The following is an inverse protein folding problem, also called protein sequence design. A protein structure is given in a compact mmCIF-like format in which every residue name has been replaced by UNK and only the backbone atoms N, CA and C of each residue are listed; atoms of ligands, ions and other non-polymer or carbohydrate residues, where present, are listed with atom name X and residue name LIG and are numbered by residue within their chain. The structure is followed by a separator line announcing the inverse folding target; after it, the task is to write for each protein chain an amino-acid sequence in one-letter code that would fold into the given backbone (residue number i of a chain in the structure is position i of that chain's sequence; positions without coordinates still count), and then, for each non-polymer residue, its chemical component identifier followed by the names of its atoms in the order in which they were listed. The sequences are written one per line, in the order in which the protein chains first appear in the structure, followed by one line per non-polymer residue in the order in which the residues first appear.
data_IF_934869724100
#
_entry.id   IF_934869724100
#
_cell.length_a   1.000
_cell.length_b   1.000
_cell.length_c   1.000
_cell.angle_alpha   90.00
_cell.angle_beta   90.00
_cell.angle_gamma   90.00
#
_symmetry.space_group_name_H-M   'P 1'
#
loop_
_entity.id
_entity.type
_entity.pdbx_description
1 polymer ?
#
# COMPACT_ATOMS: atom_id res chain seq x y z
N UNK A 1 3.21 -3.63 -32.44
CA UNK A 1 4.34 -4.47 -31.48
C UNK A 1 3.39 -4.92 -30.16
N UNK A 2 3.98 -5.31 -28.80
CA UNK A 2 3.32 -6.08 -27.97
C UNK A 2 3.36 -5.62 -26.52
N UNK A 3 2.42 -4.41 -25.55
CA UNK A 3 2.67 -4.67 -23.95
C UNK A 3 2.36 -5.39 -23.33
N UNK A 4 2.78 -5.27 -22.34
CA UNK A 4 1.78 -5.53 -20.43
C UNK A 4 1.96 -4.29 -19.73
N UNK A 5 0.65 -4.17 -18.70
CA UNK A 5 0.70 -3.22 -17.86
C UNK A 5 0.89 -3.72 -16.81
N UNK A 6 1.16 -2.91 -15.94
CA UNK A 6 0.98 -3.10 -14.21
C UNK A 6 -0.01 -2.26 -13.93
N UNK A 7 -1.52 -2.36 -13.36
CA UNK A 7 -1.92 -1.06 -12.84
C UNK A 7 -2.33 -1.63 -11.28
N UNK A 8 -2.40 -1.10 -10.40
CA UNK A 8 -2.39 -0.66 -8.80
C UNK A 8 -3.47 0.00 -8.50
N UNK A 9 -4.51 0.02 -7.76
CA UNK A 9 -5.61 0.69 -7.54
C UNK A 9 -6.05 0.52 -5.90
N UNK A 10 -5.73 1.78 -5.33
CA UNK A 10 -5.63 1.32 -3.74
C UNK A 10 -6.00 2.78 -3.58
N UNK A 11 -7.42 1.81 -1.90
CA UNK A 11 -8.11 2.41 -1.28
C UNK A 11 -8.56 2.52 0.32
N UNK A 12 -8.97 3.54 0.84
CA UNK A 12 -9.50 3.81 2.04
C UNK A 12 -10.73 3.99 2.27
N UNK A 13 -11.81 3.29 2.37
CA UNK A 13 -13.23 3.79 2.72
C UNK A 13 -14.21 3.15 3.21
N UNK A 14 -15.27 3.27 3.38
CA UNK A 14 -16.60 2.82 4.62
C UNK A 14 -17.52 1.57 3.69
N UNK A 15 -17.90 0.84 4.67
CA UNK A 15 -18.78 -0.07 5.07
C UNK A 15 -18.66 -1.34 6.31
N UNK A 16 -19.68 -2.06 6.53
CA UNK A 16 -20.33 -3.09 7.36
C UNK A 16 -20.66 -4.73 7.04
N UNK A 17 -21.13 -5.57 7.88
CA UNK A 17 -21.70 -6.65 8.44
C UNK A 17 -21.17 -8.07 8.00
N UNK A 18 -21.71 -9.26 8.99
CA UNK A 18 -21.08 -10.84 9.36
C UNK A 18 -20.46 -11.57 8.59
N UNK A 19 -19.74 -12.92 8.80
CA UNK A 19 -18.98 -13.33 9.88
C UNK A 19 -17.92 -14.42 9.78
N UNK A 20 -17.59 -14.87 11.03
CA UNK A 20 -16.68 -16.53 11.02
C UNK A 20 -15.75 -16.76 10.39
N UNK A 21 -14.53 -17.50 10.48
CA UNK A 21 -14.17 -18.32 11.34
C UNK A 21 -12.67 -18.78 10.04
N UNK A 22 -11.74 -19.38 10.54
CA UNK A 22 -10.52 -19.81 11.38
C UNK A 22 -9.55 -19.85 11.06
N UNK A 23 -8.68 -20.36 11.54
CA UNK A 23 -6.59 -20.59 11.44
C UNK A 23 -6.11 -21.28 11.08
N UNK A 24 -5.00 -21.02 10.34
CA UNK A 24 -3.20 -21.84 10.72
C UNK A 24 -2.47 -21.00 9.50
N UNK A 25 -0.67 -21.33 11.09
CA UNK A 25 0.62 -20.42 10.33
C UNK A 25 1.43 -20.90 10.61
N UNK A 26 2.18 -21.45 9.66
CA UNK A 26 4.00 -21.35 9.88
C UNK A 26 5.32 -21.08 9.07
N UNK A 27 4.70 -20.66 8.02
CA UNK A 27 5.93 -20.00 6.84
C UNK A 27 6.31 -18.66 6.05
N UNK A 28 5.72 -17.93 7.73
CA UNK A 28 5.70 -16.45 7.23
C UNK A 28 6.82 -15.29 7.31
N UNK A 29 7.58 -15.80 8.11
CA UNK A 29 8.56 -14.74 8.34
C UNK A 29 9.22 -14.50 7.39
N UNK A 30 9.75 -14.88 6.45
CA UNK A 30 10.86 -14.99 5.27
C UNK A 30 10.16 -13.79 4.42
N UNK A 31 9.36 -13.70 3.69
CA UNK A 31 8.02 -13.26 3.40
C UNK A 31 7.63 -11.38 3.98
N UNK A 32 7.59 -11.60 5.05
CA UNK A 32 6.98 -10.69 5.57
C UNK A 32 9.01 -9.78 5.62
N UNK A 33 9.71 -10.49 5.79
CA UNK A 33 11.02 -9.99 5.50
C UNK A 33 11.30 -9.60 3.90
N UNK A 34 10.95 -10.38 2.94
CA UNK A 34 11.19 -9.62 1.60
C UNK A 34 10.04 -8.68 1.15
N UNK A 35 9.22 -8.41 1.81
CA UNK A 35 7.75 -7.56 1.12
C UNK A 35 8.16 -6.68 2.34
N UNK A 36 9.05 -5.91 3.10
CA UNK A 36 9.17 -5.18 4.02
C UNK A 36 10.59 -4.50 3.50
N UNK A 37 11.76 -5.09 2.82
CA UNK A 37 12.39 -4.47 2.70
C UNK A 37 12.34 -3.82 1.16
N UNK A 38 11.47 -4.73 -0.27
CA UNK A 38 11.21 -4.39 -1.06
C UNK A 38 10.03 -2.47 -0.84
N UNK A 39 9.22 -2.86 -0.06
CA UNK A 39 8.53 -2.00 0.67
C UNK A 39 9.18 -0.59 1.04
N UNK A 40 10.45 -0.93 1.75
CA UNK A 40 11.14 0.06 2.37
C UNK A 40 11.90 0.45 0.55
N UNK A 41 12.75 -0.43 0.03
CA UNK A 41 13.17 1.28 -1.44
C UNK A 41 12.77 1.48 -2.30
N UNK A 42 11.09 0.82 -2.23
CA UNK A 42 10.39 1.23 -2.99
C UNK A 42 9.78 2.87 -2.69
N UNK A 43 9.31 2.97 -0.89
CA UNK A 43 9.05 4.25 -0.32
C UNK A 43 10.54 5.01 -0.41
N UNK A 44 11.76 4.57 -0.23
CA UNK A 44 12.92 5.51 -0.67
C UNK A 44 12.95 6.30 -2.23
N UNK A 45 12.33 5.15 -3.04
CA UNK A 45 12.86 5.43 -4.43
C UNK A 45 11.52 6.49 -5.03
N UNK A 46 10.36 6.19 -3.88
CA UNK A 46 9.67 7.16 -4.50
C UNK A 46 9.48 8.53 -3.70
N UNK A 47 10.04 8.62 -2.56
CA UNK A 47 10.12 9.93 -1.35
C UNK A 47 11.53 10.51 -2.20
N UNK A 48 12.15 10.08 -2.95
CA UNK A 48 13.78 10.75 -3.67
C UNK A 48 13.46 11.18 -5.11
N UNK A 49 11.75 11.06 -5.10
CA UNK A 49 11.43 11.33 -7.15
C UNK A 49 10.60 12.13 -7.01
N UNK A 50 10.17 12.37 -5.43
CA UNK A 50 8.70 13.04 -5.08
C UNK A 50 8.96 14.67 -4.33
N UNK A 51 8.89 15.77 -4.96
CA UNK A 51 8.71 17.16 -4.17
C UNK A 51 8.68 16.89 -3.12
N UNK A 52 9.01 17.54 -2.30
CA UNK A 52 9.32 17.30 -0.40
C UNK A 52 8.18 18.27 0.05
N UNK A 53 7.25 19.17 -0.79
CA UNK A 53 6.15 20.04 -0.41
C UNK A 53 4.86 18.62 -0.96
N UNK A 54 5.12 18.06 -1.30
CA UNK A 54 4.14 17.20 -2.79
C UNK A 54 3.59 15.56 -1.29
N UNK A 55 2.63 15.42 -1.48
CA UNK A 55 1.91 14.43 -0.99
C UNK A 55 2.23 12.70 -1.64
N UNK A 56 2.55 12.07 -1.17
CA UNK A 56 3.10 10.48 -1.57
C UNK A 56 2.05 9.21 -0.86
N UNK A 57 1.48 8.67 -1.36
CA UNK A 57 0.91 7.42 -0.96
C UNK A 57 0.81 6.14 -1.25
N UNK A 58 1.82 4.74 -1.06
CA UNK A 58 1.74 4.07 -2.10
C UNK A 58 1.30 2.72 -1.01
N UNK A 59 0.95 1.26 -1.91
CA UNK A 59 0.93 -0.10 -1.69
C UNK A 59 2.35 -1.02 -2.00
N UNK A 60 2.62 -0.92 -1.18
CA UNK A 60 3.94 -2.03 -1.44
C UNK A 60 3.56 -3.54 -1.82
N UNK A 61 3.11 -3.38 -1.16
CA UNK A 61 1.48 -4.98 -1.11
C UNK A 61 1.36 -5.22 -2.30
N UNK A 62 0.84 -4.23 -2.97
CA UNK A 62 0.01 -4.16 -4.43
C UNK A 62 0.75 -4.58 -5.33
N UNK A 63 1.95 -3.27 -5.04
CA UNK A 63 3.23 -3.62 -6.40
C UNK A 63 3.78 -4.80 -6.30
N UNK A 64 4.30 -5.23 -5.21
CA UNK A 64 4.73 -6.81 -5.34
C UNK A 64 4.23 -7.69 -5.45
N UNK A 65 2.76 -7.72 -5.07
CA UNK A 65 2.01 -8.62 -6.42
C UNK A 65 1.35 -8.49 -7.39
N UNK A 66 1.51 -7.45 -8.03
CA UNK A 66 2.19 -7.47 -9.54
C UNK A 66 2.99 -7.66 -9.84
N UNK A 67 4.15 -7.19 -10.00
CA UNK A 67 5.26 -7.82 -9.90
C UNK A 67 5.90 -9.40 -9.74
N UNK A 68 4.94 -10.07 -9.24
CA UNK A 68 5.36 -11.59 -8.21
C UNK A 68 4.41 -12.10 -9.19
N UNK A 69 3.07 -11.84 -9.76
CA UNK A 69 2.19 -12.27 -11.03
C UNK A 69 2.65 -11.94 -12.58
N UNK A 70 3.52 -11.35 -12.48
CA UNK A 70 4.89 -11.20 -13.57
C UNK A 70 5.74 -11.85 -13.76
N UNK A 71 6.48 -11.97 -12.69
CA UNK A 71 7.59 -12.98 -12.38
C UNK A 71 7.12 -14.54 -12.31
N UNK A 72 5.46 -14.42 -12.35
CA UNK A 72 5.41 -16.27 -12.74
C UNK A 72 5.41 -16.61 -13.90
N UNK A 73 5.44 -15.72 -14.98
CA UNK A 73 5.76 -15.57 -16.58
C UNK A 73 7.24 -15.63 -16.85
N UNK A 74 7.60 -14.67 -16.40
CA UNK A 74 9.01 -14.12 -16.26
C UNK A 74 9.72 -14.96 -16.45
N UNK A 75 11.33 -15.21 -17.18
CA UNK A 75 12.17 -16.09 -17.20
C UNK A 75 13.56 -15.40 -17.35
N UNK A 76 14.84 -16.32 -17.46
CA UNK A 76 16.05 -15.80 -17.63
C UNK A 76 16.91 -14.10 -16.65
N UNK A 77 16.95 -13.35 -17.46
CA UNK A 77 17.03 -12.08 -16.80
C UNK A 77 16.39 -11.29 -15.95
N UNK A 78 14.85 -10.70 -16.95
CA UNK A 78 14.16 -10.51 -16.42
C UNK A 78 13.79 -10.91 -14.83
N UNK A 79 13.45 -12.32 -14.71
CA UNK A 79 12.95 -13.26 -13.53
C UNK A 79 14.34 -12.59 -12.51
N UNK A 80 15.35 -12.65 -12.71
CA UNK A 80 16.66 -12.41 -12.03
C UNK A 80 16.46 -11.26 -11.36
N UNK A 81 15.82 -10.24 -12.13
CA UNK A 81 15.96 -8.47 -11.71
C UNK A 81 14.82 -8.94 -10.25
N UNK A 82 13.47 -9.15 -10.97
CA UNK A 82 12.36 -9.27 -10.36
C UNK A 82 12.36 -9.61 -9.16
N UNK A 83 13.17 -11.27 -9.26
CA UNK A 83 13.72 -11.34 -7.77
C UNK A 83 14.64 -10.66 -6.98
N UNK A 84 15.91 -10.19 -7.28
CA UNK A 84 16.49 -8.87 -6.43
C UNK A 84 15.99 -7.66 -5.80
N UNK A 85 15.10 -7.10 -6.88
CA UNK A 85 13.87 -6.03 -6.26
C UNK A 85 13.22 -6.35 -5.51
N UNK A 86 12.50 -7.15 -5.33
CA UNK A 86 11.71 -8.36 -4.03
C UNK A 86 12.43 -8.82 -3.23
N UNK A 87 13.94 -8.75 -3.46
CA UNK A 87 14.23 -9.02 -1.95
C UNK A 87 14.28 -10.96 -1.72
N UNK A 88 13.81 -11.28 -2.54
CA UNK A 88 14.29 -12.69 -2.43
C UNK A 88 15.14 -13.52 -2.37
N UNK A 89 16.35 -12.48 -3.20
CA UNK A 89 17.73 -13.33 -3.35
C UNK A 89 18.62 -13.19 -1.84
N UNK A 90 18.01 -11.98 -0.98
CA UNK A 90 18.68 -11.98 0.27
C UNK A 90 18.34 -13.60 1.26
N UNK A 91 17.25 -13.72 1.09
CA UNK A 91 16.61 -14.80 1.74
C UNK A 91 17.09 -16.23 1.10
N UNK A 92 18.25 -16.62 1.20
CA UNK A 92 18.70 -17.68 0.07
C UNK A 92 17.86 -18.22 -0.47
N UNK A 93 16.71 -17.83 -1.00
CA UNK A 93 15.31 -19.14 -1.73
C UNK A 93 15.59 -18.66 -3.40
N UNK A 94 16.20 -19.23 -3.77
CA UNK A 94 16.59 -19.15 -5.88
C UNK A 94 15.29 -19.68 -6.35
N UNK A 95 14.24 -20.21 -5.83
CA UNK A 95 13.24 -20.92 -6.21
C UNK A 95 11.85 -19.91 -6.53
N UNK A 96 11.28 -19.65 -7.75
CA UNK A 96 10.14 -18.96 -8.40
C UNK A 96 8.78 -19.82 -7.48
N UNK A 97 8.99 -21.06 -7.31
CA UNK A 97 7.92 -21.75 -6.88
C UNK A 97 7.76 -21.74 -4.98
N UNK A 98 8.57 -21.38 -4.81
CA UNK A 98 8.39 -21.31 -3.35
C UNK A 98 7.94 -19.51 -3.01
N UNK A 99 8.31 -18.52 -3.97
CA UNK A 99 8.10 -17.13 -4.01
C UNK A 99 6.42 -17.05 -4.39
N UNK A 100 5.94 -17.83 -4.83
CA UNK A 100 4.63 -17.72 -5.54
C UNK A 100 3.55 -18.65 -4.62
N UNK A 101 3.80 -19.56 -4.14
CA UNK A 101 3.15 -20.01 -2.83
C UNK A 101 3.41 -19.59 -1.36
N UNK A 102 4.58 -18.49 -1.16
CA UNK A 102 4.71 -17.35 -0.29
C UNK A 102 3.59 -16.27 -0.55
N UNK A 103 3.21 -15.97 -1.91
CA UNK A 103 2.82 -14.75 -2.04
C UNK A 103 1.04 -14.91 -1.80
N UNK A 104 0.97 -16.88 -2.24
CA UNK A 104 -0.71 -17.11 -1.87
C UNK A 104 -1.26 -17.34 -0.37
N UNK A 105 0.14 -17.09 0.66
CA UNK A 105 0.14 -17.24 1.83
C UNK A 105 -0.40 -15.46 2.30
N UNK A 106 0.47 -14.90 1.83
CA UNK A 106 -0.53 -13.18 2.25
C UNK A 106 -1.49 -12.85 1.22
N UNK A 107 -2.05 -13.23 0.28
CA UNK A 107 -3.01 -13.17 -0.35
C UNK A 107 -4.01 -14.12 0.15
N UNK A 108 -3.89 -15.32 0.96
CA UNK A 108 -5.16 -15.62 2.11
C UNK A 108 -5.06 -15.46 3.42
N UNK A 109 -3.86 -14.55 3.72
CA UNK A 109 -4.07 -13.44 4.70
C UNK A 109 -4.85 -12.05 4.63
N UNK A 110 -5.08 -12.22 3.52
CA UNK A 110 -5.57 -10.64 3.36
C UNK A 110 -7.39 -11.30 3.08
N UNK A 111 -7.50 -12.52 2.89
CA UNK A 111 -9.18 -12.88 2.90
C UNK A 111 -8.87 -13.36 3.97
N UNK A 112 -8.31 -13.71 5.32
CA UNK A 112 -8.30 -13.99 6.29
C UNK A 112 -8.93 -12.37 7.40
N UNK A 113 -8.38 -11.37 6.96
CA UNK A 113 -8.47 -10.20 7.13
C UNK A 113 -9.89 -9.71 6.99
N UNK A 114 -10.16 -9.87 5.59
CA UNK A 114 -12.13 -9.36 5.38
C UNK A 114 -12.34 -10.25 5.98
N UNK A 115 -12.31 -11.87 6.11
CA UNK A 115 -13.29 -12.56 7.43
C UNK A 115 -13.30 -12.03 8.45
N UNK A 116 -12.40 -11.24 9.07
CA UNK A 116 -12.38 -10.89 10.48
C UNK A 116 -13.51 -9.27 10.54
N UNK A 117 -13.09 -8.40 9.42
CA UNK A 117 -14.16 -7.28 9.18
C UNK A 117 -15.35 -7.73 9.76
N UNK A 118 -15.71 -9.09 8.85
CA UNK A 118 -17.27 -9.24 8.97
C UNK A 118 -17.70 -10.12 10.26
N UNK A 119 -16.75 -10.09 11.25
CA UNK A 119 -17.08 -10.36 12.43
C UNK A 119 -17.53 -9.02 13.41
N UNK A 120 -16.73 -7.83 13.02
CA UNK A 120 -16.66 -6.43 14.50
C UNK A 120 -16.80 -5.30 13.49
N UNK A 121 -16.69 -5.49 12.17
CA UNK A 121 -16.53 -4.04 11.43
C UNK A 121 -15.49 -3.36 12.06
N UNK A 122 -14.95 -3.87 12.63
CA UNK A 122 -13.21 -2.67 12.72
C UNK A 122 -12.47 -2.05 11.78
N UNK A 123 -12.05 -2.78 11.03
CA UNK A 123 -11.32 -2.39 9.95
C UNK A 123 -11.62 -3.47 8.62
N UNK A 124 -11.48 -3.45 7.86
CA UNK A 124 -12.14 -3.65 6.53
C UNK A 124 -10.45 -3.96 5.48
N UNK A 125 -10.40 -5.02 5.07
CA UNK A 125 -9.07 -5.12 3.75
C UNK A 125 -9.24 -5.85 2.90
N UNK A 126 -9.23 -5.79 1.80
CA UNK A 126 -10.12 -6.05 0.02
C UNK A 126 -8.89 -6.06 -0.50
N UNK A 127 -8.37 -7.48 -1.06
CA UNK A 127 -7.72 -7.56 -2.35
C UNK A 127 -8.24 -7.89 -3.40
N UNK A 128 -8.18 -7.77 -4.05
CA UNK A 128 -8.81 -7.84 -5.41
C UNK A 128 -7.74 -7.84 -6.53
N UNK A 129 -7.13 -8.60 -7.19
CA UNK A 129 -6.63 -8.95 -8.36
C UNK A 129 -7.49 -9.57 -9.63
N UNK A 130 -6.69 -8.80 -10.30
CA UNK A 130 -7.35 -9.28 -12.14
C UNK A 130 -6.40 -9.12 -13.10
N UNK A 131 -6.54 -10.07 -13.97
CA UNK A 131 -5.72 -10.13 -15.59
C UNK A 131 -6.55 -9.52 -16.75
N UNK A 132 -6.60 -9.09 -17.42
CA UNK A 132 -6.88 -8.05 -18.42
C UNK A 132 -6.04 -7.93 -19.84
N UNK A 133 -6.38 -9.54 -20.71
CA UNK A 133 -6.07 -9.92 -21.80
C UNK A 133 -6.65 -9.48 -22.94
N UNK A 134 -6.01 -9.03 -23.91
CA UNK A 134 -6.66 -9.16 -25.36
C UNK A 134 -7.06 -10.11 -25.89
N UNK A 135 -7.97 -10.14 -26.40
CA UNK A 135 -8.99 -11.12 -26.61
C UNK A 135 -8.62 -12.18 -27.45
N UNK A 136 -8.23 -11.48 -28.79
CA UNK A 136 -7.47 -12.92 -29.89
C UNK A 136 -6.08 -13.21 -29.59
N UNK A 137 -5.75 -13.27 -27.76
CA UNK A 137 -4.09 -13.45 -27.93
C UNK A 137 -4.40 -15.42 -27.29
N UNK A 138 -3.53 -15.69 -27.37
CA UNK A 138 -3.58 -17.10 -27.15
C UNK A 138 -2.10 -16.80 -25.48
N UNK A 139 -2.61 -16.99 -24.40
CA UNK A 139 -1.93 -16.75 -23.22
C UNK A 139 -1.36 -18.40 -22.80
N UNK A 140 -0.43 -18.84 -22.27
CA UNK A 140 -0.06 -19.52 -21.86
C UNK A 140 -0.64 -20.66 -20.81
N UNK A 141 -1.35 -21.92 -20.63
CA UNK A 141 -1.82 -22.19 -19.73
C UNK A 141 -1.72 -22.33 -18.22
N UNK A 142 -0.59 -22.95 -18.24
CA UNK A 142 0.14 -22.94 -17.22
C UNK A 142 0.29 -21.65 -16.23
N UNK A 143 0.60 -20.54 -16.83
CA UNK A 143 0.69 -18.71 -16.34
C UNK A 143 -0.79 -18.74 -16.24
N UNK A 144 -1.92 -18.69 -16.57
CA UNK A 144 -2.98 -18.55 -16.53
C UNK A 144 -3.73 -18.98 -15.18
N UNK A 145 -2.99 -20.34 -15.20
CA UNK A 145 -3.82 -21.64 -13.71
C UNK A 145 -2.84 -20.86 -12.81
N UNK A 146 -1.62 -20.40 -12.66
CA UNK A 146 -0.92 -20.69 -11.76
C UNK A 146 -1.10 -18.91 -11.23
N UNK A 147 -1.49 -18.01 -11.80
CA UNK A 147 -2.00 -16.76 -11.99
C UNK A 147 -3.02 -16.64 -10.63
N UNK A 148 -4.02 -17.51 -11.45
CA UNK A 148 -5.43 -17.50 -10.70
C UNK A 148 -5.27 -18.63 -9.35
N UNK A 149 -4.32 -19.73 -9.32
CA UNK A 149 -4.17 -20.46 -8.21
C UNK A 149 -3.68 -19.50 -6.93
N UNK A 150 -2.46 -18.85 -7.20
CA UNK A 150 -1.74 -18.34 -6.30
C UNK A 150 -2.21 -16.95 -6.02
N UNK A 151 -2.26 -16.27 -6.97
CA UNK A 151 -3.57 -14.53 -6.62
C UNK A 151 -4.46 -13.96 -6.64
N UNK A 152 -5.46 -15.10 -7.21
CA UNK A 152 -6.69 -14.94 -7.04
C UNK A 152 -7.04 -14.56 -8.89
N UNK A 153 -6.14 -13.94 -8.98
CA UNK A 153 -6.37 -12.97 -10.56
C UNK A 153 -6.88 -13.69 -11.94
N UNK A 154 -8.23 -13.52 -12.25
CA UNK A 154 -9.26 -14.54 -13.15
C UNK A 154 -8.86 -13.57 -14.70
N UNK A 155 -8.75 -14.18 -15.52
CA UNK A 155 -8.51 -13.74 -16.92
C UNK A 155 -9.76 -13.05 -17.43
N UNK A 156 -9.88 -12.18 -17.38
CA UNK A 156 -10.94 -11.23 -18.64
C UNK A 156 -10.58 -10.94 -19.61
N UNK A 157 -10.98 -11.55 -21.09
CA UNK A 157 -10.63 -11.04 -22.69
C UNK A 157 -11.06 -9.69 -22.93
N UNK A 158 -10.47 -8.67 -23.14
CA UNK A 158 -10.97 -7.47 -23.21
C UNK A 158 -10.53 -7.02 -24.62
N UNK A 159 -10.88 -6.17 -25.68
CA UNK A 159 -10.76 -6.08 -27.05
C UNK A 159 -9.56 -4.99 -27.67
N UNK A 160 -8.30 -4.87 -26.74
CA UNK A 160 -7.69 -3.93 -27.04
C UNK A 160 -6.91 -3.68 -28.36
N UNK A 161 -6.70 -4.25 -28.82
CA UNK A 161 -5.95 -4.45 -30.45
C UNK A 161 -7.24 -3.65 -31.55
N UNK A 162 -8.84 -4.38 -31.03
CA UNK A 162 -10.10 -3.44 -31.95
C UNK A 162 -10.60 -2.20 -31.42
N UNK A 163 -10.76 -1.70 -30.06
CA UNK A 163 -11.19 -0.89 -29.57
C UNK A 163 -10.56 -0.80 -28.15
N UNK A 164 -9.31 0.18 -28.05
CA UNK A 164 -8.92 0.63 -26.73
C UNK A 164 -9.38 0.84 -25.83
N UNK A 165 -10.31 1.91 -26.31
CA UNK A 165 -10.70 3.03 -25.10
C UNK A 165 -11.87 1.96 -24.21
N UNK A 166 -13.19 1.35 -25.21
CA UNK A 166 -13.91 -0.22 -24.55
C UNK A 166 -12.84 -0.51 -23.77
N UNK A 167 -11.92 -1.10 -24.11
CA UNK A 167 -10.88 -1.59 -23.04
C UNK A 167 -10.78 -1.06 -21.79
N UNK A 168 -10.64 -0.02 -22.18
CA UNK A 168 -9.84 1.00 -20.39
C UNK A 168 -11.40 0.98 -19.81
N UNK A 169 -12.52 1.86 -20.48
CA UNK A 169 -13.73 1.57 -20.20
C UNK A 169 -14.10 0.84 -19.08
N UNK A 170 -14.00 -0.84 -19.16
CA UNK A 170 -14.13 -2.45 -19.23
C UNK A 170 -12.99 -2.53 -18.30
N UNK A 171 -12.39 -1.87 -17.77
CA UNK A 171 -11.07 -1.75 -17.15
C UNK A 171 -11.55 -1.20 -15.57
N UNK A 172 -11.81 0.50 -16.18
CA UNK A 172 -12.31 1.37 -14.48
C UNK A 172 -13.52 1.42 -14.28
N UNK A 173 -14.29 0.47 -15.10
CA UNK A 173 -15.63 0.19 -14.65
C UNK A 173 -15.68 -0.77 -13.27
N UNK A 174 -14.92 -1.96 -13.99
CA UNK A 174 -14.36 -3.11 -13.24
C UNK A 174 -13.67 -3.18 -12.02
N UNK A 175 -12.74 -1.60 -11.40
CA UNK A 175 -12.32 -1.05 -10.55
C UNK A 175 -13.54 -0.12 -9.59
N UNK A 176 -14.40 0.67 -10.47
CA UNK A 176 -15.30 1.58 -10.01
C UNK A 176 -16.06 0.23 -8.70
N UNK A 177 -16.32 -0.32 -9.44
CA UNK A 177 -17.46 -2.07 -8.92
C UNK A 177 -16.19 -2.49 -7.86
N UNK A 178 -15.17 -2.67 -7.66
CA UNK A 178 -14.35 -3.85 -6.36
C UNK A 178 -13.85 -2.66 -5.51
N UNK A 179 -14.05 -1.53 -5.82
CA UNK A 179 -13.82 -0.24 -5.23
C UNK A 179 -15.17 0.68 -4.51
N UNK A 180 -16.02 0.31 -4.76
CA UNK A 180 -16.75 0.82 -4.16
C UNK A 180 -17.71 2.11 -4.23
N UNK A 181 -17.34 2.70 -5.75
CA UNK A 181 -17.53 3.93 -6.69
C UNK A 181 -16.38 4.96 -6.17
N UNK A 182 -15.32 4.14 -5.33
CA UNK A 182 -14.21 5.73 -4.99
C UNK A 182 -12.95 5.73 -6.06
N UNK A 183 -12.67 4.52 -6.40
CA UNK A 183 -11.69 4.91 -7.90
C UNK A 183 -12.54 4.82 -9.02
N UNK A 184 -12.83 5.72 -10.07
CA UNK A 184 -14.10 5.50 -11.08
C UNK A 184 -13.34 5.71 -12.40
N UNK A 185 -11.55 6.23 -12.47
CA UNK A 185 -10.65 5.96 -13.34
C UNK A 185 -9.89 6.06 -12.82
N UNK A 186 -9.25 4.82 -12.91
CA UNK A 186 -7.87 4.04 -12.41
C UNK A 186 -6.81 3.89 -13.32
N UNK A 187 -7.54 3.84 -15.33
CA UNK A 187 -6.50 3.96 -16.21
C UNK A 187 -6.89 5.22 -17.13
N UNK A 188 -6.04 6.48 -16.91
CA UNK A 188 -6.57 7.39 -17.38
C UNK A 188 -6.37 7.63 -19.29
N UNK A 189 -6.99 8.54 -19.79
CA UNK A 189 -7.59 8.07 -21.58
C UNK A 189 -6.07 8.00 -21.92
N UNK A 190 -5.80 7.78 -22.88
CA UNK A 190 -4.72 6.71 -24.01
C UNK A 190 -4.00 6.08 -23.09
N UNK A 191 -4.25 5.79 -21.94
CA UNK A 191 -2.64 4.61 -20.90
C UNK A 191 -2.94 3.30 -21.88
N UNK A 192 -3.68 2.82 -22.33
CA UNK A 192 -3.93 1.34 -23.14
C UNK A 192 -4.06 1.78 -24.38
N UNK A 193 -3.47 1.30 -25.43
CA UNK A 193 -2.91 1.20 -27.42
C UNK A 193 -3.94 0.01 -27.80
N UNK A 194 -3.75 -0.11 -29.02
CA UNK A 194 -3.79 -1.32 -29.67
C UNK A 194 -2.87 -1.95 -29.42
N UNK A 195 -1.55 -1.57 -29.02
CA UNK A 195 -0.36 -2.41 -28.83
C UNK A 195 -0.46 -3.43 -27.16
N UNK A 196 -1.61 -2.84 -26.30
CA UNK A 196 -1.75 -3.27 -24.93
C UNK A 196 -1.70 -4.96 -25.36
N UNK A 197 -1.51 -5.67 -24.71
CA UNK A 197 -1.75 -6.87 -24.61
C UNK A 197 -1.86 -7.30 -23.34
N UNK A 198 -1.70 -7.35 -22.21
CA UNK A 198 -2.40 -7.35 -20.92
C UNK A 198 -2.24 -6.24 -20.03
N UNK A 199 -3.10 -6.58 -18.98
CA UNK A 199 -3.17 -5.48 -17.76
C UNK A 199 -3.00 -6.44 -16.79
N UNK A 200 -1.95 -6.48 -15.85
CA UNK A 200 -2.45 -7.02 -14.55
C UNK A 200 -2.65 -6.07 -13.59
N UNK A 201 -3.61 -6.22 -12.80
CA UNK A 201 -4.61 -5.50 -12.12
C UNK A 201 -4.54 -5.82 -10.77
N UNK A 202 -3.91 -5.17 -9.44
CA UNK A 202 -3.79 -5.25 -8.25
C UNK A 202 -4.55 -4.50 -7.50
N UNK A 203 -5.92 -4.48 -6.88
CA UNK A 203 -6.60 -3.58 -6.24
C UNK A 203 -6.09 -3.94 -4.67
N UNK A 204 -6.34 -3.18 -3.54
CA UNK A 204 -6.26 -3.47 -2.17
C UNK A 204 -6.66 -2.01 -1.45
N UNK A 205 -8.05 -2.47 -1.46
CA UNK A 205 -9.04 -1.58 -0.44
C UNK A 205 -8.61 -1.71 1.14
N UNK A 206 -8.89 -0.67 2.06
CA UNK A 206 -9.05 -1.19 3.40
C UNK A 206 -10.04 0.05 3.87
N UNK A 207 -10.31 -0.07 5.32
CA UNK A 207 -11.88 0.16 5.83
C UNK A 207 -10.63 0.85 7.23
N UNK A 208 -10.63 1.57 8.36
CA UNK A 208 -10.19 1.51 9.73
C UNK A 208 -11.53 1.91 10.62
N UNK A 209 -11.71 1.60 11.51
CA UNK A 209 -12.74 2.78 12.38
C UNK A 209 -11.21 2.38 13.87
N UNK A 210 -10.98 3.85 14.63
CA UNK A 210 -10.37 3.58 15.31
C UNK A 210 -10.39 3.08 16.33
N UNK A 211 -9.45 1.84 17.18
CA UNK A 211 -9.64 1.26 18.44
C UNK A 211 -10.52 2.62 19.32
N UNK A 212 -9.71 3.46 19.48
CA UNK A 212 -10.14 4.62 20.58
C UNK A 212 -10.43 6.20 19.45
N UNK A 213 -11.68 6.34 18.86
CA UNK A 213 -11.79 7.38 18.07
C UNK A 213 -11.68 8.69 18.87
N UNK A 214 -10.94 9.64 17.67
CA UNK A 214 -10.66 10.92 18.44
C UNK A 214 -12.30 11.84 18.77
N UNK A 215 -12.48 12.48 20.16
CA UNK A 215 -13.33 13.37 20.34
C UNK A 215 -13.71 14.71 20.22
N UNK A 216 -12.39 15.24 20.22
CA UNK A 216 -12.29 17.29 19.97
C UNK A 216 -11.96 17.42 18.66
N UNK A 217 -12.30 18.08 18.03
CA UNK A 217 -12.25 18.89 16.78
C UNK A 217 -11.75 19.90 17.49
N UNK A 218 -10.52 20.63 16.71
CA UNK A 218 -10.36 21.92 16.41
C UNK A 218 -9.28 22.78 15.10
N UNK A 219 -9.36 23.95 15.06
CA UNK A 219 -8.42 24.19 14.23
C UNK A 219 -7.13 24.69 14.77
N UNK A 220 -5.74 24.62 13.99
CA UNK A 220 -4.60 24.72 14.14
C UNK A 220 -3.97 24.97 13.00
N UNK A 221 -2.87 26.02 13.38
CA UNK A 221 -1.74 26.19 12.50
C UNK A 221 -1.41 24.41 11.92
N UNK A 222 -0.67 24.19 10.42
CA UNK A 222 -0.11 23.36 9.81
C UNK A 222 0.83 24.28 9.43
N UNK A 223 2.19 24.13 9.50
CA UNK A 223 3.76 24.55 8.63
C UNK A 223 3.83 23.37 7.70
N UNK A 224 4.00 23.76 6.58
CA UNK A 224 4.90 22.69 5.41
C UNK A 224 6.41 22.76 5.97
N UNK A 225 7.08 22.03 5.04
CA UNK A 225 8.44 21.78 4.14
C UNK A 225 9.48 23.04 4.21
N UNK A 226 8.84 23.86 3.63
CA UNK A 226 8.92 25.81 3.34
C UNK A 226 8.37 26.78 4.53
N UNK A 227 8.18 26.04 5.42
CA UNK A 227 7.60 26.82 6.49
C UNK A 227 6.15 28.24 5.93
N UNK A 228 5.31 27.75 5.05
CA UNK A 228 4.40 28.27 4.58
C UNK A 228 3.97 27.66 5.67
N UNK A 229 2.71 28.78 5.90
CA UNK A 229 1.31 28.22 6.79
C UNK A 229 0.20 28.13 7.16
N UNK A 230 -0.72 27.21 7.21
CA UNK A 230 -2.07 27.76 6.99
C UNK A 230 -3.10 26.82 7.70
N UNK A 231 -4.07 27.65 8.01
CA UNK A 231 -5.61 26.56 9.18
C UNK A 231 -5.55 25.49 8.54
N UNK A 232 -5.46 24.37 9.06
CA UNK A 232 -6.77 23.20 8.47
C UNK A 232 -6.93 22.50 10.21
N UNK A 233 -8.00 21.73 9.83
CA UNK A 233 -9.35 20.77 10.69
C UNK A 233 -8.47 19.48 11.55
N UNK A 234 -8.19 19.81 12.61
CA UNK A 234 -7.49 18.79 13.35
C UNK A 234 -8.65 17.86 14.38
N UNK A 235 -8.49 17.30 14.51
CA UNK A 235 -9.05 15.82 15.83
C UNK A 235 -7.60 16.04 17.03
N UNK A 236 -8.49 16.23 18.20
CA UNK A 236 -7.70 15.58 19.86
C UNK A 236 -8.21 14.22 20.25
N UNK A 237 -6.96 13.83 20.96
CA UNK A 237 -7.72 12.59 21.93
C UNK A 237 -6.66 12.70 22.45
N UNK A 238 -6.60 12.45 24.08
CA UNK A 238 -5.69 11.69 24.68
C UNK A 238 -5.82 10.27 25.49
N UNK A 239 -4.61 9.53 24.78
CA UNK A 239 -5.17 7.81 24.80
C UNK A 239 -3.87 7.22 25.38
N UNK A 240 -3.91 6.25 26.21
CA UNK A 240 -2.60 5.41 26.18
C UNK A 240 -2.11 4.63 25.04
N UNK A 241 -0.82 4.95 23.87
CA UNK A 241 -0.51 4.83 22.97
C UNK A 241 0.82 3.77 22.87
N UNK A 242 1.49 2.94 22.32
CA UNK A 242 2.45 2.93 22.28
C UNK A 242 3.38 3.74 21.41
N UNK A 243 4.48 4.34 22.07
CA UNK A 243 5.05 5.07 21.49
C UNK A 243 6.59 4.99 21.84
N UNK A 244 7.61 5.19 21.33
CA UNK A 244 9.06 5.92 20.91
C UNK A 244 9.44 6.69 20.76
N UNK A 245 10.69 7.15 20.75
CA UNK A 245 11.59 8.36 20.28
C UNK A 245 12.68 7.58 19.86
N UNK A 246 12.86 7.92 18.23
CA UNK A 246 13.96 7.21 17.41
C UNK A 246 14.96 8.20 17.22
N UNK A 247 15.95 8.46 18.17
CA UNK A 247 17.58 9.30 18.05
C UNK A 247 17.85 8.99 16.70
N UNK A 248 18.01 7.99 15.63
CA UNK A 248 18.62 8.06 14.69
C UNK A 248 17.17 9.07 13.59
N UNK A 249 16.64 8.91 14.05
CA UNK A 249 15.53 9.80 12.96
C UNK A 249 15.33 11.12 13.51
N UNK A 250 16.06 11.31 15.13
CA UNK A 250 15.19 12.86 15.52
C UNK A 250 13.38 12.83 15.81
N UNK A 251 13.05 11.67 15.71
CA UNK A 251 11.76 11.40 15.37
C UNK A 251 11.11 11.04 16.58
N UNK A 252 9.17 11.55 16.86
CA UNK A 252 8.60 10.31 17.81
C UNK A 252 8.10 9.62 16.79
N UNK A 253 7.91 8.16 17.53
CA UNK A 253 6.73 7.10 16.56
C UNK A 253 5.93 6.49 17.16
N UNK A 254 4.44 6.70 16.25
CA UNK A 254 3.63 6.37 17.33
C UNK A 254 2.73 5.31 16.77
N UNK A 255 1.91 4.09 17.82
CA UNK A 255 0.85 3.22 16.97
C UNK A 255 -0.61 4.09 17.70
N UNK A 256 -1.64 4.07 16.37
CA UNK A 256 -2.87 3.88 16.51
C UNK A 256 -3.69 2.76 15.74
N UNK A 257 -4.05 2.15 16.69
CA UNK A 257 -4.72 0.94 16.60
C UNK A 257 -5.93 1.28 15.86
N UNK A 258 -6.09 0.28 14.92
CA UNK A 258 -7.54 0.40 14.52
C UNK A 258 -8.29 -0.94 14.87
N UNK A 259 -9.90 -0.99 15.73
CA UNK A 259 -10.55 -1.63 16.23
C UNK A 259 -10.61 -2.88 15.81
N UNK A 260 -10.39 -3.70 16.12
CA UNK A 260 -11.03 -5.73 16.00
C UNK A 260 -10.88 -6.28 17.33
N UNK A 261 -11.91 -7.39 17.20
CA UNK A 261 -12.20 -8.34 17.94
C UNK A 261 -11.19 -9.38 17.52
N UNK A 262 -10.04 -9.55 16.91
CA UNK A 262 -8.83 -10.25 16.91
C UNK A 262 -7.50 -10.21 17.32
N UNK A 263 -7.73 -10.57 18.47
CA UNK A 263 -6.20 -10.79 18.85
C UNK A 263 -4.76 -11.33 17.88
N UNK A 264 -5.27 -11.88 16.59
CA UNK A 264 -4.41 -12.24 15.67
C UNK A 264 -4.60 -10.99 14.39
N UNK A 265 -5.07 -10.98 14.09
CA UNK A 265 -5.49 -9.87 12.62
C UNK A 265 -5.76 -8.41 13.20
N UNK A 266 -4.53 -7.49 13.60
CA UNK A 266 -4.28 -6.38 13.83
C UNK A 266 -4.04 -5.62 12.97
N UNK A 267 -4.77 -4.40 12.50
CA UNK A 267 -4.04 -3.47 11.85
C UNK A 267 -3.95 -1.80 12.66
N UNK A 268 -2.93 -1.65 12.10
CA UNK A 268 -2.48 -0.12 12.63
C UNK A 268 -2.32 0.93 12.16
N UNK A 269 -2.02 2.08 12.23
CA UNK A 269 -1.62 3.11 11.76
C UNK A 269 -0.59 3.54 12.63
N UNK A 270 1.02 3.60 12.21
CA UNK A 270 1.90 3.96 12.64
C UNK A 270 2.33 5.65 12.32
N UNK A 271 2.66 6.30 13.03
CA UNK A 271 2.49 7.88 12.88
C UNK A 271 4.36 8.35 13.41
N UNK A 272 5.38 8.81 12.32
CA UNK A 272 6.47 9.05 12.48
C UNK A 272 7.09 10.67 12.28
N UNK A 273 6.57 11.53 13.06
CA UNK A 273 6.72 12.59 13.38
C UNK A 273 8.17 13.14 13.76
N UNK A 274 8.48 14.03 13.00
CA UNK A 274 9.99 14.65 13.15
C UNK A 274 9.97 15.43 14.32
N UNK A 275 11.10 15.85 15.38
CA UNK A 275 10.70 16.24 16.63
C UNK A 275 10.68 17.90 16.37
N UNK A 276 11.46 18.19 15.18
CA UNK A 276 12.06 19.38 14.28
C UNK A 276 11.46 19.68 13.08
N UNK A 277 10.64 20.76 12.58
CA UNK A 277 10.39 21.08 11.79
C UNK A 277 11.31 21.63 10.54
N UNK A 278 10.95 21.56 9.08
CA UNK A 278 11.49 21.75 7.75
C UNK A 278 12.15 20.72 7.07
N UNK A 279 12.46 20.60 5.89
CA UNK A 279 12.75 19.73 5.13
C UNK A 279 14.01 18.69 5.35
N UNK A 280 14.80 19.26 6.31
CA UNK A 280 15.83 18.38 6.96
C UNK A 280 15.90 17.29 7.43
N UNK A 281 14.53 17.59 8.73
CA UNK A 281 14.19 16.56 9.33
C UNK A 281 13.53 15.41 8.94
N UNK A 282 12.67 15.64 7.83
CA UNK A 282 11.94 14.93 6.75
C UNK A 282 12.80 13.73 6.30
N UNK A 283 13.65 14.63 5.78
CA UNK A 283 15.02 13.95 4.71
C UNK A 283 15.87 13.27 5.66
N UNK A 284 16.12 13.06 6.62
CA UNK A 284 16.63 12.43 7.69
C UNK A 284 15.87 11.29 7.82
N UNK A 285 14.45 11.12 7.49
CA UNK A 285 13.85 9.30 7.86
C UNK A 285 13.85 9.24 6.63
N UNK A 286 13.43 9.94 5.06
CA UNK A 286 13.39 9.48 4.24
C UNK A 286 14.80 9.14 3.25
N UNK A 287 15.62 9.54 4.12
CA UNK A 287 17.33 9.15 3.75
C UNK A 287 17.97 7.83 4.44
N UNK A 288 17.76 7.71 6.03
CA UNK A 288 17.70 6.91 6.76
C UNK A 288 17.02 5.97 7.49
N UNK A 289 15.95 5.84 6.35
CA UNK A 289 15.31 4.27 6.08
C UNK A 289 16.34 3.47 5.56
N UNK A 290 16.69 2.60 6.60
CA UNK A 290 17.65 1.10 5.78
C UNK A 290 16.66 -0.19 6.13
N UNK A 291 17.55 -1.23 5.15
CA UNK A 291 17.37 -2.55 5.16
C UNK A 291 17.30 -3.14 6.43
N UNK A 292 18.36 -2.64 7.70
CA UNK A 292 18.97 -2.99 9.14
C UNK A 292 18.13 -2.52 10.24
N UNK A 293 17.48 -1.08 10.13
CA UNK A 293 16.99 -0.78 11.13
C UNK A 293 15.11 -1.00 10.72
N UNK A 294 14.71 -2.00 10.00
CA UNK A 294 13.63 -2.15 9.59
C UNK A 294 12.90 -2.71 11.03
N UNK A 295 13.01 -2.51 12.36
CA UNK A 295 11.92 -2.87 12.99
C UNK A 295 11.24 -1.55 13.53
N UNK A 296 10.24 -0.78 13.37
CA UNK A 296 8.88 0.53 13.55
C UNK A 296 8.74 -0.42 15.21
N UNK A 297 8.82 -1.39 15.12
CA UNK A 297 8.64 -1.73 16.73
C UNK A 297 9.96 -1.63 17.62
N UNK A 298 10.76 -0.62 17.83
CA UNK A 298 11.45 -0.12 18.63
C UNK A 298 11.62 -1.41 19.82
N UNK A 299 12.54 -1.79 19.61
CA UNK A 299 12.70 -2.79 21.19
C UNK A 299 12.02 -2.56 22.20
N UNK A 300 12.22 -0.80 22.18
CA UNK A 300 12.05 0.35 23.66
C UNK A 300 10.33 0.77 23.31
N UNK A 301 9.82 0.05 22.36
CA UNK A 301 8.04 0.70 22.74
C UNK A 301 7.62 1.29 24.25
N UNK A 302 7.29 1.93 24.47
CA UNK A 302 6.36 2.13 25.79
C UNK A 302 5.32 2.69 25.52
N UNK A 303 3.91 1.82 26.60
CA UNK A 303 2.55 2.39 26.40
C UNK A 303 2.27 3.75 27.40
N UNK A 304 2.24 4.78 27.02
CA UNK A 304 2.07 5.90 27.76
C UNK A 304 1.10 6.70 27.33
N UNK A 305 0.74 7.49 28.15
CA UNK A 305 -0.26 8.44 28.00
C UNK A 305 0.46 9.55 27.01
N UNK A 306 -0.50 9.83 26.13
CA UNK A 306 -0.18 10.62 24.83
C UNK A 306 -1.24 11.65 24.64
N UNK A 307 -1.40 12.78 24.54
CA UNK A 307 -2.37 13.41 23.38
C UNK A 307 -1.65 13.79 22.43
N UNK A 308 -2.94 13.75 21.64
CA UNK A 308 -2.46 13.78 19.81
C UNK A 308 -3.21 14.28 19.37
N UNK A 309 -3.13 15.28 18.47
CA UNK A 309 -3.46 16.61 17.85
C UNK A 309 -3.06 16.00 16.23
N UNK A 310 -3.74 15.39 15.75
CA UNK A 310 -4.00 14.72 14.12
C UNK A 310 -4.57 15.76 13.11
N UNK A 311 -4.20 16.35 11.97
CA UNK A 311 -4.69 17.04 11.00
C UNK A 311 -5.58 15.72 10.24
N UNK A 312 -6.88 15.95 10.09
CA UNK A 312 -7.75 15.60 8.93
C UNK A 312 -7.38 15.91 7.56
N UNK A 313 -6.82 14.41 6.79
CA UNK A 313 -6.30 14.44 5.98
C UNK A 313 -6.58 13.46 4.82
N UNK A 314 -6.63 13.65 3.04
CA UNK A 314 -7.42 12.67 2.35
C UNK A 314 -5.91 12.80 1.74
N UNK A 315 -5.38 11.91 1.04
CA UNK A 315 -4.10 11.98 0.01
C UNK A 315 -4.76 11.18 -0.74
N UNK A 316 -5.01 11.69 -2.23
CA UNK A 316 -4.76 10.77 -3.62
C UNK A 316 -3.03 11.02 -4.16
N UNK A 317 -2.88 9.72 -4.97
CA UNK A 317 -2.02 9.58 -5.06
C UNK A 317 -1.90 8.79 -6.47
N UNK A 318 -1.49 9.00 -7.77
CA UNK A 318 -1.24 8.59 -9.10
C UNK A 318 -0.25 9.05 -9.54
N UNK A 319 0.59 7.83 -10.36
CA UNK A 319 1.99 8.26 -10.31
C UNK A 319 2.46 6.85 -11.65
N UNK A 320 3.17 6.60 -12.12
CA UNK A 320 3.66 5.60 -13.22
C UNK A 320 4.78 5.12 -12.62
N UNK A 321 5.28 4.01 -12.01
CA UNK A 321 6.23 3.01 -11.46
C UNK A 321 7.42 2.96 -12.37
N UNK A 322 7.01 3.22 -13.46
CA UNK A 322 7.72 2.57 -14.70
C UNK A 322 9.44 3.00 -14.06
N UNK A 323 9.89 4.60 -14.01
CA UNK A 323 10.75 5.03 -13.84
C UNK A 323 11.44 4.70 -12.56
N UNK A 324 10.65 4.46 -11.26
CA UNK A 324 10.77 3.87 -10.34
C UNK A 324 11.16 3.00 -10.22
N UNK A 325 11.11 1.73 -10.75
CA UNK A 325 10.98 0.36 -10.99
C UNK A 325 12.41 -0.01 -11.92
N UNK A 326 12.70 0.54 -12.83
CA UNK A 326 13.51 0.43 -13.48
C UNK A 326 15.42 1.25 -12.54
N UNK A 327 14.77 2.30 -11.46
CA UNK A 327 15.89 2.42 -11.02
C UNK A 327 15.70 1.59 -9.91
N UNK A 328 15.26 1.22 -8.91
CA UNK A 328 15.22 -0.20 -8.73
C UNK A 328 15.85 -1.30 -8.62
N UNK A 329 16.39 -1.50 -10.36
CA UNK A 329 16.78 -2.45 -10.97
C UNK A 329 16.03 -3.52 -11.67
N UNK A 330 14.72 -3.34 -11.91
CA UNK A 330 13.78 -4.04 -13.33
C UNK A 330 14.39 -3.54 -14.36
N UNK A 331 15.46 -3.57 -15.27
CA UNK A 331 15.80 -2.94 -16.09
C UNK A 331 14.53 -4.06 -17.41
N UNK A 332 15.40 -4.82 -17.55
CA UNK A 332 15.11 -5.45 -18.87
C UNK A 332 13.32 -5.90 -19.44
N UNK A 333 12.87 -5.70 -18.08
CA UNK A 333 11.20 -5.90 -18.17
C UNK A 333 10.76 -4.68 -18.91
N UNK A 334 11.32 -3.75 -19.12
CA UNK A 334 10.65 -2.52 -19.76
C UNK A 334 11.50 -2.22 -21.23
N UNK A 335 12.69 -2.58 -21.13
CA UNK A 335 13.43 -3.22 -22.55
C UNK A 335 13.14 -3.72 -23.30
N UNK A 336 12.99 -3.04 -24.90
CA UNK A 336 12.41 -3.74 -25.88
C UNK A 336 13.43 -5.30 -26.37
N UNK A 337 13.30 -6.47 -26.31
CA UNK A 337 13.91 -7.33 -27.13
C UNK A 337 14.66 -8.51 -26.15
N UNK A 338 14.92 -7.40 -24.42
CA UNK A 338 15.39 -8.16 -23.50
C UNK A 338 14.71 -8.72 -22.62
N UNK A 339 13.22 -8.27 -22.34
CA UNK A 339 12.26 -9.01 -21.83
C UNK A 339 11.74 -10.27 -22.23
N UNK A 340 11.90 -11.53 -21.22
CA UNK A 340 11.49 -12.54 -21.77
C UNK A 340 10.56 -12.94 -20.36
N UNK A 341 9.31 -12.44 -21.31
CA UNK A 341 7.95 -13.09 -20.83
C UNK A 341 7.80 -14.06 -21.75
N UNK A 342 8.36 -14.93 -22.38
CA UNK A 342 7.51 -16.07 -22.73
C UNK A 342 6.80 -17.09 -22.34
N UNK A 343 6.59 -16.96 -20.62
CA UNK A 343 5.89 -17.73 -19.85
C UNK A 343 4.60 -16.90 -19.56
N UNK A 344 3.83 -15.75 -20.09
CA UNK A 344 3.09 -15.54 -20.24
C UNK A 344 2.45 -15.28 -21.91
N UNK A 345 3.34 -15.64 -22.85
CA UNK A 345 2.73 -15.76 -24.49
C UNK A 345 3.55 -16.13 -25.17
N UNK A 346 3.57 -17.10 -26.21
CA UNK A 346 4.56 -17.48 -27.13
C UNK A 346 4.61 -16.81 -28.24
N UNK A 347 3.73 -15.71 -28.62
CA UNK A 347 3.53 -15.06 -29.48
C UNK A 347 4.00 -13.31 -29.31
N UNK A 348 5.70 -13.54 -29.58
CA UNK A 348 5.91 -11.83 -30.06
C UNK A 348 6.61 -11.02 -28.72
N UNK A 349 7.50 -10.02 -29.08
CA UNK A 349 8.02 -9.71 -28.20
C UNK A 349 7.15 -8.98 -27.09
N UNK A 350 7.15 -9.00 -25.53
CA UNK A 350 6.76 -8.50 -24.68
C UNK A 350 7.51 -7.74 -24.03
N UNK A 351 7.05 -6.34 -23.43
CA UNK A 351 7.91 -5.59 -22.25
C UNK A 351 6.36 -4.72 -21.64
N UNK A 352 7.21 -4.58 -20.93
CA UNK A 352 6.10 -3.77 -19.78
C UNK A 352 5.93 -2.22 -19.85
N UNK A 353 4.95 -1.70 -20.62
CA UNK A 353 4.67 -0.33 -21.35
C UNK A 353 4.75 0.80 -20.31
N UNK A 354 4.14 0.45 -18.82
CA UNK A 354 3.77 1.15 -18.04
C UNK A 354 3.55 0.45 -16.73
N UNK A 355 3.96 0.78 -15.61
CA UNK A 355 3.03 0.45 -13.94
C UNK A 355 2.46 1.59 -13.64
N UNK A 356 1.33 1.75 -13.87
CA UNK A 356 0.28 3.07 -12.82
C UNK A 356 0.45 2.33 -11.80
N UNK A 357 0.10 3.62 -10.92
CA UNK A 357 -0.26 2.97 -9.38
C UNK A 357 -1.00 4.42 -8.83
N UNK A 358 -2.43 3.97 -8.52
CA UNK A 358 -2.98 4.96 -8.12
C UNK A 358 -3.59 4.75 -6.42
N UNK A 359 -3.70 5.47 -5.31
CA UNK A 359 -4.12 5.11 -3.98
C UNK A 359 -4.73 6.80 -3.75
N UNK A 360 -5.70 6.37 -2.37
CA UNK A 360 -6.37 7.05 -1.88
C UNK A 360 -6.18 6.44 -0.73
N UNK A 361 -6.25 7.25 0.42
CA UNK A 361 -6.51 6.93 1.66
C UNK A 361 -7.43 8.70 2.12
N UNK A 362 -8.55 8.62 3.41
CA UNK A 362 -8.74 9.72 3.98
C UNK A 362 -9.17 9.24 5.73
N UNK A 363 -8.65 10.25 6.45
CA UNK A 363 -8.53 9.90 7.84
C UNK A 363 -9.17 11.77 8.44
N UNK A 364 -10.25 10.46 9.54
CA UNK A 364 -11.06 12.01 10.38
C UNK A 364 -11.16 10.86 11.91
N UNK A 365 -12.52 11.84 12.63
CA UNK A 365 -12.16 11.14 14.42
C UNK A 365 -12.65 9.75 14.57
N UNK A 366 -13.83 9.32 13.49
CA UNK A 366 -13.81 7.61 13.52
C UNK A 366 -12.72 6.71 13.20
N UNK A 367 -12.01 7.16 12.37
CA UNK A 367 -11.04 6.44 11.53
C UNK A 367 -10.79 6.76 10.39
N UNK A 368 -11.40 6.12 9.71
CA UNK A 368 -12.15 6.23 7.85
C UNK A 368 -13.48 6.54 7.69
N UNK A 369 -13.94 7.14 8.67
CA UNK A 369 -15.36 7.65 8.89
C UNK A 369 -16.61 6.56 8.77
N UNK A 370 -17.76 6.90 9.49
CA UNK A 370 -17.98 7.63 10.52
C UNK A 370 -18.94 7.37 11.50
N UNK A 371 -19.32 8.40 11.83
CA UNK A 371 -20.64 8.71 13.38
C UNK A 371 -20.91 7.91 14.51
N UNK A 372 -20.29 8.24 15.61
CA UNK A 372 -20.85 8.38 16.84
C UNK A 372 -20.69 8.86 18.06
N UNK A 373 -21.35 9.79 18.06
CA UNK A 373 -21.10 10.85 19.61
C UNK A 373 -21.28 10.49 20.69
N UNK A 374 -20.31 10.10 21.49
CA UNK A 374 -20.34 9.36 22.73
C UNK A 374 -19.59 10.44 23.68
N UNK A 375 -20.13 11.34 24.54
CA UNK A 375 -20.03 12.21 25.44
C UNK A 375 -20.06 11.19 26.93
N UNK A 376 -18.49 11.06 27.55
CA UNK A 376 -18.87 10.75 28.99
C UNK A 376 -17.85 12.14 29.72
N UNK A 377 -18.18 12.10 30.80
CA UNK A 377 -17.39 13.15 31.94
C UNK A 377 -16.40 13.06 31.58
N UNK A 378 -15.37 14.23 31.63
CA UNK A 378 -13.88 14.45 31.87
C UNK A 378 -13.24 14.39 33.08
N UNK A 379 -12.50 13.47 33.30
CA UNK A 379 -11.28 13.88 34.07
C UNK A 379 -10.31 14.81 32.97
N UNK A 380 -9.57 15.60 33.91
CA UNK A 380 -8.02 15.75 33.43
C UNK A 380 -7.31 15.31 33.92
N UNK A 381 -6.94 14.02 32.96
CA UNK A 381 -5.62 13.64 32.71
C UNK A 381 -4.92 14.41 32.04
N UNK A 382 -3.47 14.35 32.95
CA UNK A 382 -2.44 15.36 32.33
C UNK A 382 -1.95 13.90 31.48
N UNK A 383 -1.20 14.58 30.26
CA UNK A 383 -0.45 13.50 29.23
C UNK A 383 0.62 13.44 29.68
N UNK A 384 1.48 12.80 29.38
CA UNK A 384 3.07 12.03 29.71
C UNK A 384 3.65 12.72 28.52
N UNK A 385 3.05 13.15 27.55
CA UNK A 385 3.29 13.85 26.10
C UNK A 385 2.61 14.25 25.16
N UNK A 386 2.87 15.31 24.71
CA UNK A 386 1.65 15.70 23.58
C UNK A 386 2.27 16.28 22.01
N UNK A 387 2.05 15.27 21.35
CA UNK A 387 2.35 14.94 20.28
C UNK A 387 1.08 16.00 19.38
N UNK A 388 1.51 16.59 18.26
CA UNK A 388 1.17 17.64 17.29
C UNK A 388 1.41 17.49 15.88
N UNK A 389 0.78 16.63 15.02
CA UNK A 389 1.44 16.53 13.81
C UNK A 389 1.07 17.94 12.81
N UNK A 390 1.76 18.85 13.13
CA UNK A 390 1.17 20.71 12.71
C UNK A 390 2.54 20.68 11.38
N UNK A 391 3.38 19.68 11.35
CA UNK A 391 4.26 19.59 10.08
C UNK A 391 4.49 18.00 9.37
N UNK A 392 5.09 17.91 8.49
CA UNK A 392 5.43 16.88 7.36
C UNK A 392 5.84 15.54 8.49
N UNK A 393 4.90 14.49 8.17
CA UNK A 393 5.33 13.27 9.01
C UNK A 393 4.75 12.34 7.96
N UNK A 394 5.00 11.43 8.26
CA UNK A 394 5.27 9.63 7.42
C UNK A 394 4.18 8.88 8.33
N UNK A 395 3.39 8.42 7.33
CA UNK A 395 2.09 7.47 7.67
C UNK A 395 2.45 6.08 7.10
N UNK A 396 2.26 4.87 7.78
CA UNK A 396 2.57 3.50 7.55
C UNK A 396 1.47 2.79 7.76
N UNK A 397 0.53 2.50 7.31
CA UNK A 397 -0.38 1.35 7.86
C UNK A 397 0.11 -0.19 7.81
N UNK A 398 0.06 -1.10 8.95
CA UNK A 398 0.38 -2.25 8.78
C UNK A 398 -0.51 -3.38 9.50
N UNK A 399 -0.38 -4.52 9.35
CA UNK A 399 -0.88 -5.39 10.03
C UNK A 399 0.68 -6.30 10.81
N UNK A 400 -0.33 -5.55 12.38
CA UNK A 400 0.72 -5.51 13.25
C UNK A 400 1.76 -7.08 13.81
N UNK A 401 0.97 -8.54 13.32
CA UNK A 401 1.02 -9.73 13.52
C UNK A 401 2.47 -9.87 12.50
N UNK A 402 2.57 -9.86 11.49
CA UNK A 402 3.37 -9.78 10.21
C UNK A 402 4.26 -8.78 9.86
N UNK A 403 4.60 -7.49 10.82
CA UNK A 403 4.43 -6.54 10.48
C UNK A 403 4.51 -5.45 9.10
N UNK A 404 3.91 -6.51 8.16
CA UNK A 404 3.93 -6.33 7.01
C UNK A 404 3.14 -4.80 6.40
N UNK A 405 3.92 -3.95 5.81
CA UNK A 405 3.63 -2.65 5.35
C UNK A 405 2.20 -3.14 4.34
N UNK A 406 1.01 -2.51 4.63
CA UNK A 406 0.45 -2.71 3.32
C UNK A 406 -0.43 -1.04 2.67
N UNK A 407 0.09 0.15 3.64
CA UNK A 407 0.62 1.22 2.72
C UNK A 407 1.44 1.91 3.48
N UNK A 408 2.21 3.10 2.75
CA UNK A 408 3.28 4.23 3.18
C UNK A 408 2.68 5.46 2.80
N UNK A 409 3.50 6.21 3.36
CA UNK A 409 3.12 7.36 2.53
C UNK A 409 3.95 8.50 3.27
N UNK A 410 3.95 10.56 2.71
CA UNK A 410 4.24 11.11 3.50
C UNK A 410 2.76 12.21 3.40
N UNK A 411 2.55 12.65 4.50
CA UNK A 411 1.39 14.09 4.43
C UNK A 411 2.47 15.27 4.60
N UNK A 412 2.59 15.86 3.37
CA UNK A 412 3.61 17.32 3.64
C UNK A 412 2.55 18.47 3.33
N UNK A 413 0.88 18.33 2.82
CA UNK A 413 0.23 19.15 3.18
C UNK A 413 -1.47 18.56 3.45
N UNK A 414 -1.70 17.97 4.26
CA UNK A 414 -3.01 17.68 4.72
C UNK A 414 -4.04 18.48 4.55
N UNK A 415 -4.65 17.96 3.08
CA UNK A 415 -5.83 18.69 2.48
C UNK A 415 -7.14 17.52 3.05
N UNK A 416 -8.19 18.32 3.36
CA UNK A 416 -9.93 17.26 3.73
C UNK A 416 -10.57 17.88 2.86
#
# INVERSE_FOLDING_TARGET
MRFIFLCFVLLVSAGFNEAKRTRVISKWRLTAIANKLFAHRLFMEVARTTPEQENFFISPYAVSAGLSMTLYGAHSTTAREIMDTLGYTQLSTKRKSVIHYVFTRFYTHCKMLHQVHQKDHGFELTSVNRMFGESRNIFVPSYVKGVEHFYGAKLKKVPFRRNPERARQEINTWVEEVTNGTIREALPPNSVTAETLLVLMSTLYFKGLWEKPFEINLRSTFYTTNNEQYQTDFVQQTMFALHSFSEQFQAHIVELPFKTSSSRYKMVMQLILPESRGADNLNLIEDQFDEENFDFATEDQENISVTIRLPKFRLEYETDLKETLYNMGIQSLFSRGEADLSGISTNGDLSLGSAHHKTFIQVDESGTTAGASYAQGGFRSVSDLDLVFNHPFIVIIREKYTQMPMFMGRVARPMY
#
